data_IF_137059889406
#
_entry.id   IF_137059889406
#
_cell.length_a   1.000
_cell.length_b   1.000
_cell.length_c   1.000
_cell.angle_alpha   90.00
_cell.angle_beta   90.00
_cell.angle_gamma   90.00
#
_symmetry.space_group_name_H-M   'P 1'
#
loop_
_entity.id
_entity.type
_entity.pdbx_description
1 polymer ?
#
# COMPACT_ATOMS: atom_id res chain seq x y z
N UNK A 1 1.45 23.57 -24.13
CA UNK A 1 2.13 22.97 -23.37
C UNK A 1 1.38 21.57 -22.59
N UNK A 2 0.13 21.74 -22.63
CA UNK A 2 -0.67 20.59 -21.58
C UNK A 2 -1.05 19.34 -22.32
N UNK A 3 -0.91 19.36 -23.79
CA UNK A 3 -1.10 17.97 -25.02
C UNK A 3 0.29 17.18 -24.58
N UNK A 4 1.07 17.69 -24.27
CA UNK A 4 2.37 16.37 -24.09
C UNK A 4 2.29 15.57 -22.87
N UNK A 5 1.63 16.32 -21.38
CA UNK A 5 1.49 15.98 -20.64
C UNK A 5 0.34 15.22 -20.31
N UNK A 6 -0.72 15.09 -21.05
CA UNK A 6 -1.23 14.42 -20.57
C UNK A 6 -1.72 13.02 -21.29
N UNK A 7 -0.51 13.00 -22.03
CA UNK A 7 0.04 11.57 -23.34
C UNK A 7 0.56 10.91 -22.50
N UNK A 8 1.46 11.73 -21.52
CA UNK A 8 2.68 10.90 -20.46
C UNK A 8 1.67 10.20 -19.78
N UNK A 9 0.70 10.82 -19.14
CA UNK A 9 0.17 10.60 -17.45
C UNK A 9 -1.18 9.28 -18.17
N UNK A 10 -1.24 9.46 -19.55
CA UNK A 10 -2.42 8.22 -20.12
C UNK A 10 -1.29 6.67 -20.42
N UNK A 11 -0.15 7.27 -20.92
CA UNK A 11 0.97 6.32 -21.24
C UNK A 11 1.28 5.63 -20.05
N UNK A 12 2.04 6.55 -18.78
CA UNK A 12 2.12 5.88 -17.39
C UNK A 12 1.00 4.71 -16.94
N UNK A 13 -0.68 5.47 -16.90
CA UNK A 13 -1.16 4.68 -16.57
C UNK A 13 -1.04 3.09 -16.90
N UNK A 14 -1.50 3.82 -18.57
CA UNK A 14 -1.44 1.97 -19.23
C UNK A 14 -0.34 1.14 -19.19
N UNK A 15 0.76 1.54 -18.82
CA UNK A 15 2.06 0.58 -18.52
C UNK A 15 1.93 0.17 -16.95
N UNK A 16 1.05 0.74 -15.83
CA UNK A 16 0.94 0.20 -14.43
C UNK A 16 -0.02 -0.53 -14.78
N UNK A 17 -1.18 0.06 -15.29
CA UNK A 17 -2.05 -1.46 -15.79
C UNK A 17 -1.66 -2.54 -16.16
N UNK A 18 -0.79 -2.61 -17.30
CA UNK A 18 -0.06 -3.93 -18.15
C UNK A 18 0.32 -4.20 -16.92
N UNK A 19 1.51 -3.89 -15.97
CA UNK A 19 2.93 -4.86 -15.24
C UNK A 19 1.75 -5.05 -14.05
N UNK A 20 0.68 -4.48 -13.38
CA UNK A 20 0.31 -4.56 -12.55
C UNK A 20 -0.23 -5.92 -12.37
N UNK A 21 -1.23 -6.00 -13.66
CA UNK A 21 -1.50 -7.32 -14.02
C UNK A 21 -0.62 -8.59 -14.23
N UNK A 22 0.54 -8.32 -15.24
CA UNK A 22 1.65 -9.02 -15.02
C UNK A 22 2.15 -9.89 -13.71
N UNK A 23 1.83 -8.84 -12.70
CA UNK A 23 2.56 -8.99 -10.93
C UNK A 23 1.25 -10.30 -10.52
N UNK A 24 0.13 -9.56 -10.63
CA UNK A 24 -0.90 -10.18 -9.57
C UNK A 24 -0.86 -11.87 -10.22
N UNK A 25 -0.65 -12.23 -11.82
CA UNK A 25 -0.47 -13.53 -12.44
C UNK A 25 0.48 -14.36 -11.33
N UNK A 26 1.95 -13.75 -11.80
CA UNK A 26 2.99 -13.90 -11.06
C UNK A 26 2.82 -14.16 -9.45
N UNK A 27 2.09 -13.33 -8.60
CA UNK A 27 2.00 -13.59 -7.39
C UNK A 27 1.08 -14.95 -7.69
N UNK A 28 0.09 -15.78 -7.94
CA UNK A 28 -0.96 -16.36 -7.88
C UNK A 28 -0.11 -17.45 -8.63
N UNK A 29 0.70 -17.41 -9.48
CA UNK A 29 1.71 -18.95 -9.27
C UNK A 29 2.67 -19.18 -8.57
N UNK A 30 2.80 -17.88 -7.83
CA UNK A 30 4.00 -18.34 -6.64
C UNK A 30 3.22 -18.75 -5.21
N UNK A 31 1.60 -18.15 -5.35
CA UNK A 31 0.78 -18.56 -4.59
C UNK A 31 0.66 -20.17 -4.50
N UNK A 32 0.22 -20.64 -6.14
CA UNK A 32 0.33 -22.20 -5.68
C UNK A 32 1.40 -22.84 -5.50
N UNK A 33 2.46 -22.60 -5.76
CA UNK A 33 4.10 -23.27 -5.52
C UNK A 33 4.22 -22.79 -4.01
N UNK A 34 3.99 -22.01 -3.07
CA UNK A 34 4.50 -21.50 -1.68
C UNK A 34 3.28 -21.88 -1.06
N UNK A 35 3.54 -23.28 -0.55
CA UNK A 35 2.36 -23.98 0.50
C UNK A 35 2.72 -23.24 2.16
N UNK A 36 3.49 -22.78 2.22
CA UNK A 36 3.62 -22.06 3.72
C UNK A 36 3.30 -20.56 3.99
N UNK A 37 2.77 -19.65 2.93
CA UNK A 37 2.58 -18.52 3.68
C UNK A 37 1.42 -18.06 2.12
N UNK A 38 0.45 -18.26 2.46
CA UNK A 38 -0.56 -18.01 1.08
C UNK A 38 -1.32 -17.11 1.26
N UNK A 39 -1.41 -16.36 2.58
CA UNK A 39 -2.09 -15.03 2.91
C UNK A 39 -1.17 -13.79 2.44
N UNK A 40 0.45 -13.92 2.24
CA UNK A 40 0.99 -13.26 2.10
C UNK A 40 0.47 -12.43 1.08
N UNK A 41 0.84 -13.72 -0.03
CA UNK A 41 0.88 -12.97 -1.70
C UNK A 41 -0.08 -12.86 -1.88
N UNK A 42 -1.59 -13.40 -1.64
CA UNK A 42 -3.04 -13.04 -1.63
C UNK A 42 -3.06 -11.48 -0.84
N UNK A 43 -2.66 -11.13 0.23
CA UNK A 43 -2.51 -9.33 0.60
C UNK A 43 -1.67 -8.81 -0.57
N UNK A 44 -0.70 -8.93 -0.98
CA UNK A 44 0.34 -8.69 -2.48
C UNK A 44 -0.22 -8.57 -3.19
N UNK A 45 -1.09 -9.29 -4.03
CA UNK A 45 -1.67 -8.98 -4.83
C UNK A 45 -3.22 -8.53 -4.77
N UNK A 46 -3.60 -8.25 -4.02
CA UNK A 46 -4.53 -7.35 -3.66
C UNK A 46 -4.36 -5.65 -3.60
N UNK A 47 -2.94 -5.26 -3.10
CA UNK A 47 -2.18 -4.19 -3.13
C UNK A 47 -2.15 -3.49 -4.46
N UNK A 48 -1.63 -4.64 -5.53
CA UNK A 48 -1.33 -4.05 -6.84
C UNK A 48 -2.49 -4.08 -7.98
N UNK A 49 -3.83 -4.63 -7.17
CA UNK A 49 -4.73 -4.53 -7.99
C UNK A 49 -5.91 -2.99 -7.80
N UNK A 50 -5.37 -2.57 -6.42
CA UNK A 50 -5.91 -0.96 -5.72
C UNK A 50 -4.99 -0.10 -6.59
N UNK A 51 -3.99 -0.52 -7.00
CA UNK A 51 -2.90 0.09 -7.77
C UNK A 51 -3.76 0.43 -8.78
N UNK A 52 -4.17 -0.54 -10.09
CA UNK A 52 -4.44 -0.59 -10.85
C UNK A 52 -5.80 0.20 -11.12
N UNK A 53 -6.55 0.01 -9.78
CA UNK A 53 -7.63 1.00 -9.83
C UNK A 53 -7.52 2.41 -9.60
N UNK A 54 -6.50 2.42 -8.54
CA UNK A 54 -5.97 4.04 -8.46
C UNK A 54 -5.51 5.06 -9.57
N UNK A 55 -5.06 3.48 -10.66
CA UNK A 55 -4.44 4.34 -12.22
C UNK A 55 -5.47 4.75 -12.65
N UNK A 56 -6.59 3.44 -13.04
CA UNK A 56 -7.27 4.01 -13.77
C UNK A 56 -8.34 5.03 -13.64
N UNK A 57 -8.84 5.22 -12.16
CA UNK A 57 -9.17 6.53 -11.59
C UNK A 57 -8.33 8.16 -12.42
N UNK A 58 -7.22 7.56 -12.15
CA UNK A 58 -6.61 8.73 -13.09
C UNK A 58 -6.62 8.87 -14.30
N UNK A 59 -6.25 8.03 -15.41
CA UNK A 59 -6.47 8.17 -16.29
C UNK A 59 -7.86 8.91 -16.95
N UNK A 60 -9.07 8.20 -15.76
CA UNK A 60 -10.41 9.11 -16.34
C UNK A 60 -10.95 10.31 -15.49
N UNK A 61 -10.16 10.95 -15.19
CA UNK A 61 -10.17 12.22 -14.27
C UNK A 61 -9.60 13.32 -14.79
N UNK A 62 -9.84 14.04 -15.34
CA UNK A 62 -9.00 14.90 -16.61
C UNK A 62 -8.20 16.31 -15.37
N UNK A 63 -8.73 16.14 -14.43
CA UNK A 63 -7.94 17.13 -12.70
C UNK A 63 -6.62 16.69 -12.54
N UNK A 64 -7.07 15.25 -12.57
CA UNK A 64 -5.59 14.31 -11.94
C UNK A 64 -4.36 14.36 -13.23
N UNK A 65 -4.20 15.00 -14.25
CA UNK A 65 -3.63 14.78 -15.90
C UNK A 65 -2.45 16.13 -15.49
N UNK A 66 -1.88 16.24 -14.37
CA UNK A 66 -0.89 17.47 -14.08
C UNK A 66 0.62 16.34 -14.06
N UNK A 67 1.30 17.62 -14.60
CA UNK A 67 2.49 17.05 -14.50
C UNK A 67 3.24 16.77 -13.30
N UNK A 68 3.07 17.21 -11.50
CA UNK A 68 3.01 16.47 -11.30
C UNK A 68 2.61 14.68 -10.47
N UNK A 69 1.48 14.69 -10.66
CA UNK A 69 1.15 13.55 -10.80
C UNK A 69 1.41 12.65 -11.93
N UNK A 70 2.41 13.01 -13.03
CA UNK A 70 2.76 12.16 -14.02
C UNK A 70 4.29 11.94 -13.42
N UNK A 71 5.03 12.27 -12.59
CA UNK A 71 6.41 12.28 -11.98
C UNK A 71 6.01 11.33 -10.77
N UNK A 72 4.87 11.70 -10.13
CA UNK A 72 4.67 9.95 -9.06
C UNK A 72 4.32 8.71 -9.64
N UNK A 73 3.89 9.38 -11.28
CA UNK A 73 3.15 7.58 -11.64
C UNK A 73 4.63 7.14 -12.30
N UNK A 74 5.67 8.26 -13.05
CA UNK A 74 6.61 7.41 -13.31
C UNK A 74 7.40 6.31 -12.29
N UNK A 75 7.50 7.10 -10.98
CA UNK A 75 8.57 6.92 -9.89
C UNK A 75 8.02 5.37 -9.43
N UNK A 76 6.66 5.26 -9.54
CA UNK A 76 5.57 4.12 -9.15
C UNK A 76 6.18 3.01 -10.64
N UNK A 77 5.68 3.16 -11.54
CA UNK A 77 6.20 2.62 -13.29
C UNK A 77 7.28 2.11 -12.92
N UNK A 78 8.29 2.90 -12.59
CA UNK A 78 10.11 2.11 -12.43
C UNK A 78 9.75 0.76 -11.36
N UNK A 79 9.04 1.42 -9.76
CA UNK A 79 8.95 0.30 -9.02
C UNK A 79 8.17 -0.67 -9.33
N UNK A 80 7.31 -0.54 -10.06
CA UNK A 80 6.16 -1.88 -10.60
C UNK A 80 7.11 -2.64 -11.48
N UNK A 81 8.13 -1.98 -12.41
CA UNK A 81 8.77 -3.02 -13.36
C UNK A 81 10.06 -3.39 -12.44
N UNK A 82 10.61 -2.73 -11.32
CA UNK A 82 11.48 -3.79 -10.58
C UNK A 82 11.16 -4.58 -9.95
N UNK A 83 10.10 -4.51 -9.34
CA UNK A 83 9.15 -5.99 -8.66
C UNK A 83 8.85 -6.82 -9.80
N UNK A 84 8.06 -6.55 -11.09
CA UNK A 84 7.80 -7.51 -11.87
C UNK A 84 9.52 -8.34 -12.36
N UNK A 85 10.33 -7.23 -12.56
CA UNK A 85 12.04 -8.36 -12.57
C UNK A 85 11.99 -9.07 -11.78
N UNK A 86 12.10 -8.98 -10.12
CA UNK A 86 12.26 -9.53 -9.46
C UNK A 86 11.66 -10.24 -9.39
N UNK A 87 10.24 -10.80 -9.27
CA UNK A 87 9.51 -11.59 -9.39
C UNK A 87 9.53 -12.53 -10.23
N UNK A 88 9.55 -12.68 -11.78
CA UNK A 88 10.27 -12.99 -12.68
C UNK A 88 11.40 -13.55 -12.83
N UNK A 89 12.73 -13.20 -11.86
CA UNK A 89 13.78 -13.75 -11.61
C UNK A 89 13.51 -14.96 -10.32
N UNK A 90 12.24 -14.26 -9.81
CA UNK A 90 11.89 -15.59 -8.53
C UNK A 90 11.40 -17.04 -9.04
N UNK A 91 10.68 -16.48 -10.27
CA UNK A 91 9.81 -17.60 -10.85
C UNK A 91 10.59 -18.54 -11.64
N UNK A 92 11.56 -18.26 -12.68
CA UNK A 92 12.62 -18.69 -13.52
C UNK A 92 13.85 -19.54 -13.06
N UNK A 93 14.23 -18.70 -11.56
CA UNK A 93 15.06 -19.79 -10.77
C UNK A 93 14.71 -21.09 -9.93
N UNK A 94 13.01 -20.89 -9.49
CA UNK A 94 12.40 -22.04 -8.91
C UNK A 94 12.22 -23.30 -10.11
N UNK A 95 11.54 -22.96 -11.39
CA UNK A 95 11.65 -23.91 -12.37
C UNK A 95 12.81 -24.91 -12.86
N UNK A 96 14.06 -24.12 -12.57
CA UNK A 96 15.33 -24.55 -13.39
C UNK A 96 15.85 -25.99 -12.39
N UNK A 97 15.64 -26.21 -11.13
CA UNK A 97 16.75 -26.86 -10.38
C UNK A 97 16.13 -27.91 -9.42
N UNK A 98 15.84 -28.89 -9.28
CA UNK A 98 15.05 -30.17 -8.55
C UNK A 98 15.99 -30.45 -7.45
N UNK A 99 17.73 -30.60 -7.66
CA UNK A 99 18.32 -30.93 -6.83
C UNK A 99 19.44 -30.41 -5.24
N UNK A 100 18.74 -29.28 -5.40
CA UNK A 100 18.77 -28.26 -4.51
C UNK A 100 18.33 -27.82 -3.28
N UNK A 101 18.07 -28.55 -1.83
CA UNK A 101 17.02 -28.59 -1.33
C UNK A 101 17.51 -27.39 -0.22
N UNK A 102 18.35 -27.36 0.22
CA UNK A 102 18.95 -26.78 1.29
C UNK A 102 19.54 -25.15 0.69
N UNK A 103 19.94 -25.49 -0.22
CA UNK A 103 20.38 -23.81 -0.94
C UNK A 103 18.63 -23.28 -1.28
N UNK A 104 17.46 -23.87 -1.22
CA UNK A 104 16.10 -23.57 -1.80
C UNK A 104 15.70 -22.46 -0.52
N UNK A 105 16.21 -22.83 0.78
CA UNK A 105 15.77 -22.34 2.14
C UNK A 105 16.52 -21.10 2.08
N UNK A 106 17.55 -20.64 2.53
CA UNK A 106 18.02 -19.30 2.28
C UNK A 106 18.35 -18.92 1.34
N UNK A 107 18.25 -19.11 0.12
CA UNK A 107 18.00 -18.35 -1.52
C UNK A 107 16.19 -17.61 -1.56
N UNK A 108 15.29 -18.69 -0.74
CA UNK A 108 14.08 -18.59 -0.55
C UNK A 108 14.00 -17.00 0.51
N UNK A 109 14.90 -17.27 1.31
CA UNK A 109 14.33 -15.98 2.39
C UNK A 109 14.79 -14.73 1.66
N UNK A 110 16.36 -14.77 1.03
CA UNK A 110 16.59 -13.31 0.60
C UNK A 110 16.02 -12.63 0.05
N UNK A 111 14.95 -13.89 -1.12
CA UNK A 111 14.37 -13.13 -2.32
C UNK A 111 13.04 -12.66 -1.72
N UNK A 112 12.40 -13.40 -0.97
CA UNK A 112 10.86 -12.89 0.22
C UNK A 112 11.57 -11.80 0.85
N UNK A 113 12.44 -11.44 1.10
CA UNK A 113 13.08 -10.24 1.50
C UNK A 113 13.47 -9.72 0.48
N UNK A 114 13.83 -9.17 -0.42
CA UNK A 114 13.83 -7.94 -1.80
C UNK A 114 12.66 -8.22 -2.34
N UNK A 115 11.36 -9.14 -2.62
CA UNK A 115 10.03 -8.80 -2.53
C UNK A 115 9.16 -8.40 -1.70
N UNK A 116 9.75 -8.56 -0.53
CA UNK A 116 8.99 -7.61 0.65
C UNK A 116 9.56 -6.43 0.65
N UNK A 117 10.76 -6.05 0.44
CA UNK A 117 11.39 -4.42 0.29
C UNK A 117 10.56 -4.04 -1.08
N UNK A 118 10.37 -4.66 -1.92
CA UNK A 118 9.56 -3.84 -3.16
C UNK A 118 8.52 -3.28 -2.89
N UNK A 119 7.68 -4.31 -2.41
CA UNK A 119 6.23 -3.73 -1.63
C UNK A 119 6.51 -2.87 -0.85
N UNK A 120 6.93 -2.93 -0.36
CA UNK A 120 7.14 -1.78 1.15
C UNK A 120 7.18 -0.17 0.18
N UNK A 121 8.33 -0.35 -0.45
CA UNK A 121 8.49 0.60 -1.47
C UNK A 121 7.36 1.06 -2.58
N UNK A 122 6.32 0.34 -2.41
CA UNK A 122 5.60 0.14 -3.28
C UNK A 122 4.34 0.79 -2.84
N UNK A 123 4.06 0.28 -1.46
CA UNK A 123 2.87 1.18 -0.70
C UNK A 123 3.38 2.17 -0.04
N UNK A 124 5.28 2.80 -0.21
CA UNK A 124 5.58 4.07 0.30
C UNK A 124 4.78 5.38 -0.90
N UNK A 125 5.60 5.03 -2.12
CA UNK A 125 5.10 5.18 -3.49
C UNK A 125 3.09 5.62 -3.56
N UNK A 126 2.57 4.51 -3.33
CA UNK A 126 1.22 4.93 -3.35
C UNK A 126 0.94 5.57 -2.54
N UNK A 127 1.42 5.85 -1.31
CA UNK A 127 0.57 6.38 -0.36
C UNK A 127 0.99 8.12 -0.63
N UNK A 128 2.44 8.62 -1.55
CA UNK A 128 2.92 9.56 -1.63
C UNK A 128 2.04 10.12 -2.88
N UNK A 129 1.67 9.42 -3.65
CA UNK A 129 0.66 9.53 -4.61
C UNK A 129 -0.85 9.89 -4.12
N UNK A 130 -0.75 9.11 -3.31
CA UNK A 130 -2.57 9.51 -2.94
C UNK A 130 -2.78 10.62 -2.12
N UNK A 131 -1.37 11.16 -1.25
CA UNK A 131 -1.50 12.29 -0.56
C UNK A 131 -1.08 13.72 -1.47
N UNK A 132 -0.31 13.33 -2.75
CA UNK A 132 -0.31 14.61 -3.61
C UNK A 132 -1.64 14.48 -4.56
N UNK A 133 -2.54 13.92 -4.28
CA UNK A 133 -3.97 13.96 -5.03
C UNK A 133 -4.53 15.00 -3.87
N UNK A 134 -4.37 14.38 -2.75
CA UNK A 134 -5.49 14.66 -1.72
C UNK A 134 -5.53 16.34 -1.68
N UNK A 135 -4.02 16.65 -2.07
CA UNK A 135 -3.29 17.72 -1.86
C UNK A 135 -3.84 18.71 -2.90
N UNK A 136 -3.41 18.13 -4.16
CA UNK A 136 -4.04 18.52 -5.16
C UNK A 136 -5.72 18.82 -5.28
N UNK A 137 -6.57 17.99 -4.61
CA UNK A 137 -8.16 18.15 -4.89
C UNK A 137 -8.60 18.56 -3.22
N UNK A 138 -7.90 18.57 -2.16
CA UNK A 138 -8.09 19.59 -0.94
C UNK A 138 -8.39 20.33 -1.12
N UNK A 139 -7.28 21.44 -1.88
CA UNK A 139 -7.32 22.44 -2.38
C UNK A 139 -8.48 23.17 -3.18
N UNK A 140 -8.58 22.21 -4.34
CA UNK A 140 -9.77 22.15 -4.59
C UNK A 140 -11.58 22.67 -4.09
N UNK A 141 -11.37 21.30 -3.31
CA UNK A 141 -12.91 21.43 -2.47
C UNK A 141 -13.12 22.42 -1.24
N UNK A 142 -11.89 22.88 -1.10
CA UNK A 142 -12.12 23.95 0.31
C UNK A 142 -11.91 25.24 0.09
N UNK A 143 -12.70 26.27 -1.04
CA UNK A 143 -12.75 27.65 -1.65
C UNK A 143 -13.84 28.19 -0.63
N UNK A 144 -13.86 27.89 0.55
CA UNK A 144 -15.38 28.49 1.14
C UNK A 144 -14.80 28.48 2.39
N UNK A 145 -13.47 29.35 3.17
CA UNK A 145 -13.40 30.39 4.60
C UNK A 145 -12.91 31.26 4.38
N UNK A 146 -12.28 32.19 3.32
CA UNK A 146 -11.85 33.12 3.34
C UNK A 146 -12.61 34.53 3.12
N UNK A 147 -14.60 34.51 2.44
CA UNK A 147 -14.86 35.90 2.72
C UNK A 147 -16.16 35.88 2.97
N UNK A 148 -16.13 35.93 4.31
CA UNK A 148 -17.09 36.33 5.03
C UNK A 148 -16.43 36.93 6.12
N UNK A 149 -17.08 38.10 6.26
CA UNK A 149 -16.97 39.13 7.54
C UNK A 149 -15.82 39.48 8.64
N UNK A 150 -15.18 40.72 8.31
CA UNK A 150 -14.57 40.96 9.72
C UNK A 150 -14.42 42.76 9.61
N UNK A 151 -15.53 43.26 8.66
CA UNK A 151 -15.66 44.98 9.06
C UNK A 151 -16.17 44.76 10.01
N UNK A 152 -14.96 44.74 11.15
CA UNK A 152 -15.17 44.80 12.48
C UNK A 152 -15.10 46.67 12.69
N UNK A 153 -15.91 47.33 12.20
CA UNK A 153 -16.01 48.91 12.88
C UNK A 153 -17.26 48.73 13.79
N UNK A 154 -16.83 49.43 15.02
CA UNK A 154 -17.38 49.98 16.10
C UNK A 154 -18.18 48.90 16.91
N UNK A 155 -17.68 48.67 18.42
CA UNK A 155 -18.18 49.22 19.33
C UNK A 155 -17.38 49.06 20.47
N UNK A 156 -16.26 50.10 20.86
CA UNK A 156 -16.08 50.78 21.88
C UNK A 156 -17.21 50.61 23.44
N UNK A 157 -16.94 49.60 24.36
CA UNK A 157 -18.05 49.22 25.06
C UNK A 157 -17.22 48.17 26.06
N UNK A 158 -15.96 48.77 26.93
CA UNK A 158 -15.89 48.75 28.30
C UNK A 158 -16.60 47.33 28.98
N UNK A 159 -15.56 46.70 30.26
CA UNK A 159 -16.26 46.52 31.21
C UNK A 159 -15.77 44.57 31.33
N UNK A 160 -15.06 44.21 32.18
CA UNK A 160 -14.97 43.14 33.77
C UNK A 160 -14.47 41.70 32.96
N UNK A 161 -13.04 41.72 32.94
CA UNK A 161 -12.32 40.70 34.07
C UNK A 161 -13.58 39.88 34.81
N UNK A 162 -13.41 38.33 33.81
CA UNK A 162 -13.50 37.59 34.85
C UNK A 162 -12.54 35.79 34.23
N UNK A 163 -11.69 35.47 35.57
CA UNK A 163 -10.82 34.44 36.03
C UNK A 163 -11.50 33.02 35.85
N UNK A 164 -11.42 32.49 35.20
CA UNK A 164 -12.48 30.72 35.23
C UNK A 164 -11.16 30.00 34.68
N UNK A 165 -9.83 29.30 35.08
CA UNK A 165 -9.66 28.25 35.29
C UNK A 165 -9.60 26.73 34.39
N UNK A 166 -8.66 26.91 34.45
CA UNK A 166 -8.29 25.56 33.15
C UNK A 166 -8.74 24.19 33.77
N UNK A 167 -9.15 23.61 32.67
CA UNK A 167 -9.31 22.03 33.18
C UNK A 167 -7.95 21.22 32.49
N UNK A 168 -7.60 20.65 33.82
CA UNK A 168 -6.43 19.72 33.88
C UNK A 168 -7.23 18.42 33.17
N UNK A 169 -7.28 18.23 32.11
CA UNK A 169 -8.09 17.10 31.76
C UNK A 169 -6.68 15.71 31.86
N UNK A 170 -7.53 14.76 32.60
CA UNK A 170 -6.55 13.54 33.10
C UNK A 170 -6.10 12.34 32.08
N UNK A 171 -4.85 11.86 31.85
CA UNK A 171 -4.66 10.87 31.02
C UNK A 171 -4.82 9.47 31.40
N UNK A 172 -5.89 8.93 30.60
CA UNK A 172 -6.66 7.90 30.49
C UNK A 172 -5.39 6.71 30.13
N UNK A 173 -5.07 6.22 31.08
CA UNK A 173 -3.93 4.77 30.57
C UNK A 173 -5.21 3.45 30.54
N UNK A 174 -5.04 3.44 29.10
CA UNK A 174 -5.66 1.72 28.75
C UNK A 174 -5.01 0.70 29.31
N UNK A 175 -5.15 -0.05 29.84
CA UNK A 175 -4.82 -1.16 30.10
C UNK A 175 -4.26 -2.10 29.43
N UNK A 176 -3.20 -2.58 29.78
CA UNK A 176 -2.47 -3.76 29.11
C UNK A 176 -3.03 -4.83 29.39
N UNK A 177 -3.99 -5.11 28.63
CA UNK A 177 -4.65 -6.66 28.80
C UNK A 177 -4.01 -8.15 28.62
N UNK A 178 -3.06 -8.55 29.62
CA UNK A 178 -2.56 -10.06 28.97
C UNK A 178 -3.07 -10.79 28.85
N UNK A 179 -2.39 -11.80 27.30
CA UNK A 179 -2.81 -12.90 27.19
C UNK A 179 -2.89 -13.99 27.75
N UNK A 180 -3.49 -14.68 28.30
CA UNK A 180 -3.69 -15.94 29.13
C UNK A 180 -2.65 -17.03 28.69
N UNK A 181 -1.95 -17.65 29.44
CA UNK A 181 -0.50 -18.96 29.16
C UNK A 181 -1.65 -20.43 29.14
N UNK A 182 -2.95 -20.32 29.11
CA UNK A 182 -3.37 -21.79 29.37
C UNK A 182 -3.90 -22.22 28.04
N UNK A 183 -3.96 -22.46 27.06
CA UNK A 183 -4.22 -23.32 25.84
C UNK A 183 -3.10 -24.28 25.35
N UNK A 184 -2.41 -25.01 26.07
CA UNK A 184 -1.73 -26.00 25.55
C UNK A 184 -2.63 -27.19 25.98
N UNK A 185 -2.60 -28.09 24.79
CA UNK A 185 -3.08 -29.40 24.97
C UNK A 185 -4.16 -29.98 24.50
N UNK A 186 -4.58 -30.25 23.46
CA UNK A 186 -5.41 -31.53 22.98
C UNK A 186 -5.47 -31.56 21.66
N UNK A 187 -4.74 -32.15 20.63
CA UNK A 187 -4.85 -33.27 20.03
C UNK A 187 -3.52 -33.86 19.54
N UNK A 188 -2.74 -34.23 19.89
CA UNK A 188 -1.67 -35.67 19.50
C UNK A 188 -2.57 -36.92 20.16
N UNK A 189 -3.50 -37.02 18.95
CA UNK A 189 -4.18 -38.88 18.83
C UNK A 189 -4.83 -38.97 17.89
N UNK A 190 -3.77 -39.68 16.83
CA UNK A 190 -4.59 -40.14 15.80
C UNK A 190 -3.08 -40.61 14.84
N UNK A 191 -2.27 -41.43 15.34
CA UNK A 191 -1.62 -42.43 14.65
C UNK A 191 -1.93 -43.90 14.79
N UNK A 192 -2.52 -44.21 14.33
CA UNK A 192 -2.63 -45.86 13.97
C UNK A 192 -3.27 -46.12 12.69
N UNK A 193 -3.09 -47.69 11.78
CA UNK A 193 -3.41 -48.36 11.00
C UNK A 193 -3.68 -47.80 9.57
N UNK A 194 -3.39 -48.36 8.62
CA UNK A 194 -2.90 -49.94 7.84
C UNK A 194 -1.70 -49.51 6.94
N UNK A 195 -1.04 -50.37 6.52
CA UNK A 195 -0.45 -51.02 5.73
C UNK A 195 -0.51 -52.46 5.74
N UNK A 196 -0.64 -53.19 4.71
CA UNK A 196 -0.19 -53.68 3.28
C UNK A 196 -1.15 -54.54 2.71
N UNK A 197 -1.62 -54.66 1.58
CA UNK A 197 -0.97 -55.51 -0.02
C UNK A 197 -1.01 -55.03 -1.07
#
# INVERSE_FOLDING_TARGET
MAGIEVLGVIASVGQIIHYGGVIVIGLHDLYQQAQRAPERYAQLANQVEQLVQTARLIAETEALKTDLIARHLETLLDTVKNLHRTLSQALKDTSKKPGKRCWRAIWSAHREDKISKGFSQLEENKSSLALCILGTYGGFMMPAIQKTGGSASYLEGEVHRSRAKSPRVRAQRHNLEKPDPSSQNLDALRAEKVLPL
#
